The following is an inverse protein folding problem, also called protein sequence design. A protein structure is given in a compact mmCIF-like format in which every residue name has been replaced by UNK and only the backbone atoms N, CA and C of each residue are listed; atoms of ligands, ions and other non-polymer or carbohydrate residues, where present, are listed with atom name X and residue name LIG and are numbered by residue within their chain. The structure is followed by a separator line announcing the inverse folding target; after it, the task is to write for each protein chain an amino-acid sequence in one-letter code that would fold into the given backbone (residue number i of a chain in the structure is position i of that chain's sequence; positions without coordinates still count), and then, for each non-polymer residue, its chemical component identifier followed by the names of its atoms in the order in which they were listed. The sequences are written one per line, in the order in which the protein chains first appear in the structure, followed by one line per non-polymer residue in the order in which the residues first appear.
data_IF_587819862883
#
_entry.id   IF_587819862883
#
_cell.length_a   1.000
_cell.length_b   1.000
_cell.length_c   1.000
_cell.angle_alpha   90.00
_cell.angle_beta   90.00
_cell.angle_gamma   90.00
#
_symmetry.space_group_name_H-M   'P 1'
#
loop_
_entity.id
_entity.type
_entity.pdbx_description
1 polymer ?
#
# COMPACT_ATOMS: atom_id res chain seq x y z
N UNK A 1 -57.53 -32.00 -19.57
CA UNK A 1 -56.22 -31.95 -19.63
C UNK A 1 -55.45 -31.52 -20.85
N UNK A 2 -54.95 -30.50 -20.68
CA UNK A 2 -53.68 -29.77 -21.23
C UNK A 2 -52.50 -30.14 -20.78
N UNK A 3 -51.78 -30.74 -21.78
CA UNK A 3 -50.73 -30.85 -21.56
C UNK A 3 -49.54 -30.06 -21.41
N UNK A 4 -48.87 -29.58 -20.52
CA UNK A 4 -47.68 -28.67 -20.63
C UNK A 4 -46.56 -29.09 -21.30
N UNK A 5 -46.22 -28.72 -22.46
CA UNK A 5 -45.13 -29.21 -22.65
C UNK A 5 -44.35 -28.61 -22.30
N UNK A 6 -42.76 -28.76 -22.10
CA UNK A 6 -41.68 -28.25 -20.91
C UNK A 6 -40.66 -27.39 -22.36
N UNK A 7 -40.39 -25.75 -21.99
CA UNK A 7 -39.91 -25.15 -22.95
C UNK A 7 -38.64 -25.51 -22.77
N UNK A 8 -38.40 -25.56 -23.82
CA UNK A 8 -36.84 -26.14 -24.01
C UNK A 8 -35.77 -24.97 -23.90
N UNK A 9 -34.99 -24.38 -23.19
CA UNK A 9 -33.83 -23.79 -22.77
C UNK A 9 -33.19 -24.20 -23.75
N UNK A 10 -32.73 -23.22 -24.62
CA UNK A 10 -31.73 -23.37 -26.08
C UNK A 10 -30.33 -23.49 -25.17
N UNK A 11 -29.85 -24.62 -24.93
CA UNK A 11 -28.43 -24.55 -24.52
C UNK A 11 -27.07 -23.91 -25.72
N UNK A 12 -26.82 -22.42 -25.45
CA UNK A 12 -25.98 -21.88 -26.36
C UNK A 12 -24.35 -22.26 -26.48
N UNK A 13 -24.95 -23.48 -27.95
CA UNK A 13 -23.50 -23.97 -28.11
C UNK A 13 -22.00 -22.79 -28.76
N UNK A 14 -22.09 -21.72 -27.56
CA UNK A 14 -21.04 -20.83 -27.64
C UNK A 14 -19.74 -21.65 -27.43
N UNK A 15 -19.46 -21.89 -28.78
CA UNK A 15 -17.74 -22.56 -28.82
C UNK A 15 -16.80 -21.52 -28.08
N UNK A 16 -16.02 -22.10 -27.39
CA UNK A 16 -14.93 -21.30 -25.85
C UNK A 16 -14.19 -20.23 -27.28
N UNK A 17 -14.41 -18.63 -26.30
CA UNK A 17 -13.31 -18.04 -27.27
C UNK A 17 -12.01 -18.24 -26.93
N UNK A 18 -10.90 -18.75 -28.13
CA UNK A 18 -10.17 -19.25 -27.86
C UNK A 18 -9.23 -17.51 -27.78
N UNK A 19 -7.85 -17.99 -27.12
CA UNK A 19 -6.75 -17.35 -26.65
C UNK A 19 -5.59 -17.85 -26.72
N UNK A 20 -4.34 -17.39 -27.26
CA UNK A 20 -2.61 -17.78 -27.17
C UNK A 20 -1.99 -16.80 -26.44
N UNK A 21 -1.52 -17.21 -25.20
CA UNK A 21 -1.02 -16.75 -24.30
C UNK A 21 0.77 -16.66 -24.32
N UNK A 22 1.72 -16.72 -24.99
CA UNK A 22 2.87 -16.85 -24.95
C UNK A 22 3.73 -16.39 -23.29
N UNK A 23 4.17 -17.24 -22.46
CA UNK A 23 4.70 -16.64 -21.93
C UNK A 23 6.19 -17.60 -20.80
N UNK A 24 7.10 -16.70 -20.47
CA UNK A 24 8.11 -17.45 -19.53
C UNK A 24 7.80 -18.88 -18.69
N UNK A 25 8.30 -19.94 -18.88
CA UNK A 25 8.17 -21.19 -18.02
C UNK A 25 9.60 -21.51 -18.46
N UNK A 26 10.57 -21.00 -17.50
CA UNK A 26 12.38 -21.57 -17.41
C UNK A 26 12.57 -22.70 -16.09
N UNK A 27 13.29 -23.52 -15.88
CA UNK A 27 13.68 -23.70 -14.84
C UNK A 27 14.47 -22.95 -14.11
N UNK A 28 13.73 -22.89 -12.39
CA UNK A 28 13.22 -21.52 -11.71
C UNK A 28 12.95 -20.36 -11.71
N UNK A 29 12.35 -20.23 -13.14
CA UNK A 29 11.42 -19.37 -13.04
C UNK A 29 10.19 -19.66 -14.15
N UNK A 30 9.04 -18.91 -13.19
CA UNK A 30 8.07 -18.88 -14.09
C UNK A 30 7.11 -17.36 -14.11
N UNK A 31 7.23 -16.78 -15.11
CA UNK A 31 6.49 -15.45 -15.33
C UNK A 31 5.25 -15.15 -14.81
N UNK A 32 4.93 -14.58 -13.17
CA UNK A 32 4.05 -14.37 -12.45
C UNK A 32 2.93 -13.44 -13.26
N UNK A 33 2.86 -12.58 -14.07
CA UNK A 33 2.33 -12.21 -15.08
C UNK A 33 1.62 -12.67 -16.24
N UNK A 34 1.93 -13.83 -16.61
CA UNK A 34 2.09 -14.93 -17.61
C UNK A 34 0.94 -16.19 -16.93
N UNK A 35 0.89 -16.14 -15.33
CA UNK A 35 0.26 -16.79 -14.46
C UNK A 35 -1.31 -16.18 -14.23
N UNK A 36 -0.97 -14.75 -14.29
CA UNK A 36 -2.54 -13.88 -14.02
C UNK A 36 -2.93 -13.62 -15.59
N UNK A 37 -2.42 -13.45 -16.07
CA UNK A 37 -2.82 -13.45 -17.85
C UNK A 37 -3.84 -14.83 -18.00
N UNK A 38 -3.02 -15.78 -18.04
CA UNK A 38 -3.65 -17.28 -18.16
C UNK A 38 -4.84 -17.78 -17.24
N UNK A 39 -5.08 -17.10 -15.47
CA UNK A 39 -5.92 -17.00 -14.91
C UNK A 39 -7.15 -16.51 -15.20
N UNK A 40 -7.01 -15.25 -15.62
CA UNK A 40 -7.89 -14.34 -15.65
C UNK A 40 -8.71 -14.32 -17.36
N UNK A 41 -7.89 -15.18 -18.11
CA UNK A 41 -8.16 -15.46 -19.51
C UNK A 41 -9.21 -16.52 -19.50
N UNK A 42 -8.93 -17.58 -18.48
CA UNK A 42 -9.37 -18.80 -17.94
C UNK A 42 -11.13 -18.56 -17.46
N UNK A 43 -10.90 -17.74 -16.12
CA UNK A 43 -11.95 -16.68 -16.05
C UNK A 43 -13.20 -16.45 -16.54
N UNK A 44 -12.72 -15.85 -17.78
CA UNK A 44 -13.68 -14.82 -18.51
C UNK A 44 -13.77 -15.76 -20.05
N UNK A 45 -14.05 -17.56 -19.47
CA UNK A 45 -14.27 -18.37 -20.46
C UNK A 45 -13.72 -18.45 -21.89
N UNK A 46 -12.55 -18.34 -21.87
CA UNK A 46 -11.22 -18.40 -22.93
C UNK A 46 -10.80 -19.74 -22.69
N UNK A 47 -11.27 -20.65 -23.59
CA UNK A 47 -10.01 -22.16 -23.80
C UNK A 47 -8.41 -21.31 -24.26
N UNK A 48 -7.45 -21.54 -23.14
CA UNK A 48 -5.93 -20.92 -23.30
C UNK A 48 -5.53 -21.75 -23.91
N UNK A 49 -4.76 -21.50 -25.50
CA UNK A 49 -3.53 -22.12 -25.90
C UNK A 49 -2.28 -21.68 -25.24
N UNK A 50 -1.64 -22.50 -24.05
CA UNK A 50 -0.31 -21.84 -23.54
C UNK A 50 0.76 -22.05 -24.13
N UNK A 51 1.35 -21.10 -24.30
CA UNK A 51 2.34 -21.29 -25.31
C UNK A 51 3.42 -21.35 -24.26
N UNK A 52 4.82 -21.87 -23.91
CA UNK A 52 6.21 -21.69 -22.89
C UNK A 52 7.39 -21.06 -23.70
N UNK A 53 7.79 -20.13 -23.30
CA UNK A 53 8.83 -19.77 -24.48
C UNK A 53 10.42 -20.08 -22.97
N UNK A 54 10.84 -21.05 -23.02
CA UNK A 54 11.63 -21.97 -21.84
C UNK A 54 13.14 -21.53 -22.11
N UNK A 55 13.95 -20.63 -22.69
CA UNK A 55 14.90 -20.47 -22.54
C UNK A 55 15.14 -18.71 -22.84
N UNK A 56 15.85 -18.10 -22.33
CA UNK A 56 15.97 -16.88 -22.98
C UNK A 56 16.54 -16.66 -24.58
N UNK A 57 16.70 -17.39 -24.89
CA UNK A 57 17.31 -17.16 -26.34
C UNK A 57 16.02 -16.93 -27.00
N UNK A 58 14.95 -17.93 -26.35
CA UNK A 58 13.38 -17.92 -27.46
C UNK A 58 12.94 -16.83 -27.06
N UNK A 59 13.30 -16.12 -25.70
CA UNK A 59 12.03 -14.95 -25.45
C UNK A 59 12.52 -13.60 -26.00
N UNK A 60 14.24 -13.82 -26.34
CA UNK A 60 14.35 -12.40 -27.51
C UNK A 60 13.76 -12.49 -28.06
N UNK A 61 14.03 -13.56 -29.15
CA UNK A 61 13.55 -14.13 -30.31
C UNK A 61 12.37 -13.77 -30.64
N UNK A 62 11.30 -14.07 -29.49
CA UNK A 62 9.74 -14.07 -29.45
C UNK A 62 9.64 -12.64 -29.39
N UNK A 63 10.56 -11.70 -28.92
CA UNK A 63 9.97 -10.23 -28.57
C UNK A 63 10.43 -9.19 -30.10
N UNK A 64 11.54 -9.90 -30.35
CA UNK A 64 12.39 -9.34 -31.90
C UNK A 64 11.30 -9.31 -33.16
N UNK A 65 10.86 -10.53 -33.19
CA UNK A 65 9.48 -11.39 -33.94
C UNK A 65 8.45 -10.34 -33.77
N UNK A 66 7.78 -10.74 -32.89
CA UNK A 66 7.20 -9.62 -32.52
C UNK A 66 6.59 -8.20 -32.35
N UNK A 67 7.82 -7.95 -32.33
CA UNK A 67 8.17 -6.41 -31.77
C UNK A 67 8.01 -5.79 -30.51
N UNK A 68 7.96 -6.92 -29.60
CA UNK A 68 7.62 -6.11 -28.30
C UNK A 68 8.66 -6.20 -27.10
N UNK A 69 8.70 -5.56 -26.28
CA UNK A 69 9.54 -5.44 -25.18
C UNK A 69 9.42 -6.39 -24.10
N UNK A 70 8.40 -6.68 -24.10
CA UNK A 70 7.98 -8.08 -22.59
C UNK A 70 7.03 -8.68 -22.96
N UNK A 71 7.14 -9.76 -22.18
CA UNK A 71 6.13 -11.07 -21.94
C UNK A 71 5.39 -11.00 -20.44
N UNK A 72 4.33 -11.13 -20.72
CA UNK A 72 3.51 -12.50 -21.33
C UNK A 72 2.96 -11.19 -22.51
N UNK A 73 2.48 -12.48 -23.58
CA UNK A 73 1.60 -11.65 -25.12
C UNK A 73 0.90 -12.32 -24.59
N UNK A 74 -0.63 -12.02 -24.78
CA UNK A 74 -2.29 -12.29 -25.43
C UNK A 74 -2.25 -11.90 -26.78
N UNK A 75 -2.50 -13.25 -27.50
CA UNK A 75 -3.51 -12.91 -28.50
C UNK A 75 -5.03 -13.51 -28.65
N UNK A 76 -5.87 -12.72 -29.31
CA UNK A 76 -7.22 -13.05 -29.15
C UNK A 76 -7.71 -13.25 -30.93
N UNK A 77 -8.14 -14.34 -31.45
CA UNK A 77 -8.88 -14.02 -32.56
C UNK A 77 -7.58 -14.00 -33.61
N UNK A 78 -6.95 -14.23 -33.55
CA UNK A 78 -5.58 -13.67 -34.39
C UNK A 78 -4.59 -12.11 -34.00
N UNK A 79 -5.43 -11.38 -33.30
CA UNK A 79 -5.02 -10.04 -33.01
C UNK A 79 -4.50 -10.00 -31.58
N UNK A 80 -3.14 -9.65 -31.81
CA UNK A 80 -1.90 -9.05 -30.30
C UNK A 80 -3.03 -8.38 -29.89
N UNK A 81 -3.24 -8.50 -28.61
CA UNK A 81 -3.60 -7.32 -27.47
C UNK A 81 -2.69 -7.06 -26.68
N UNK A 82 -1.62 -8.08 -26.47
CA UNK A 82 -0.47 -7.14 -25.37
C UNK A 82 -0.43 -7.96 -24.50
N UNK A 83 0.04 -7.31 -23.40
CA UNK A 83 0.93 -7.72 -21.75
C UNK A 83 -0.52 -7.90 -20.82
N UNK A 84 -0.34 -8.41 -19.57
CA UNK A 84 -1.49 -8.65 -18.94
C UNK A 84 -2.69 -7.38 -18.89
N UNK A 85 -1.96 -5.96 -18.26
CA UNK A 85 -2.54 -4.68 -18.10
C UNK A 85 -3.18 -4.61 -19.31
N UNK A 86 -2.67 -4.64 -20.62
CA UNK A 86 -3.46 -4.49 -21.68
C UNK A 86 -4.81 -5.32 -21.69
N UNK A 87 -4.43 -7.29 -21.69
CA UNK A 87 -5.70 -7.64 -21.09
C UNK A 87 -6.71 -7.51 -20.68
N UNK A 88 -6.23 -6.80 -19.73
CA UNK A 88 -7.21 -6.04 -18.23
C UNK A 88 -8.13 -4.92 -18.84
N UNK A 89 -7.03 -4.34 -20.02
CA UNK A 89 -7.64 -3.26 -20.46
C UNK A 89 -8.88 -4.06 -21.63
N UNK A 90 -8.70 -4.67 -22.43
CA UNK A 90 -9.11 -5.20 -23.40
C UNK A 90 -10.24 -5.68 -22.61
N UNK A 91 -10.92 -6.73 -21.95
CA UNK A 91 -11.59 -6.87 -21.01
C UNK A 91 -12.55 -6.10 -20.10
N UNK A 92 -12.90 -4.91 -20.17
CA UNK A 92 -12.91 -3.73 -19.38
C UNK A 92 -12.61 -3.68 -17.82
N UNK A 93 -11.48 -4.18 -17.64
CA UNK A 93 -11.34 -4.12 -16.25
C UNK A 93 -10.32 -2.81 -16.11
N UNK A 94 -10.66 -2.44 -14.93
CA UNK A 94 -9.59 -1.09 -14.60
C UNK A 94 -7.92 -1.69 -14.37
N UNK A 95 -7.57 -1.00 -14.62
CA UNK A 95 -5.56 -0.78 -14.42
C UNK A 95 -5.56 0.28 -13.43
N UNK A 96 -4.38 -0.95 -12.65
CA UNK A 96 -4.15 0.83 -11.68
C UNK A 96 -2.82 1.09 -12.23
N UNK A 97 -3.06 2.76 -12.52
CA UNK A 97 -1.79 3.56 -13.32
C UNK A 97 -0.73 3.49 -11.73
N UNK A 98 0.68 3.10 -12.53
CA UNK A 98 1.30 3.25 -11.45
C UNK A 98 1.80 4.42 -10.53
N UNK A 99 1.36 5.37 -11.56
CA UNK A 99 1.44 6.98 -10.68
C UNK A 99 0.29 7.99 -9.95
N UNK A 100 -0.94 7.04 -9.93
CA UNK A 100 -2.26 7.60 -9.33
C UNK A 100 -1.81 7.27 -7.62
N UNK A 101 -2.47 8.39 -7.23
CA UNK A 101 -2.74 8.57 -5.62
C UNK A 101 -3.55 7.41 -5.16
N UNK A 102 -2.83 6.46 -4.03
CA UNK A 102 -3.24 5.86 -3.18
C UNK A 102 -3.09 5.82 -1.60
N UNK A 103 -4.55 6.13 -1.16
CA UNK A 103 -4.43 5.76 0.48
C UNK A 103 -4.67 4.55 0.81
N UNK A 104 -4.67 3.47 0.33
CA UNK A 104 -4.59 2.08 0.55
C UNK A 104 -4.02 1.59 1.39
N UNK A 105 -2.26 1.80 1.70
CA UNK A 105 -1.41 1.66 2.70
C UNK A 105 -1.17 2.68 3.80
N UNK A 106 -2.04 3.72 3.83
CA UNK A 106 -2.28 4.64 5.42
C UNK A 106 -3.77 3.94 5.65
N UNK A 107 -4.83 3.48 5.05
CA UNK A 107 -6.00 2.79 5.37
C UNK A 107 -5.42 1.07 6.20
N UNK A 108 -4.98 0.56 5.53
CA UNK A 108 -4.04 -0.17 6.05
C UNK A 108 -3.21 -0.43 7.67
N UNK A 109 -2.45 0.76 7.72
CA UNK A 109 -1.64 0.87 8.64
C UNK A 109 -3.25 1.56 9.88
N UNK A 110 -3.82 2.13 9.62
CA UNK A 110 -4.44 2.47 10.34
C UNK A 110 -5.59 1.28 10.90
N UNK A 111 -6.21 0.56 10.07
CA UNK A 111 -6.98 -1.11 10.43
C UNK A 111 -6.17 -1.49 10.89
N UNK A 112 -5.08 -2.11 10.91
CA UNK A 112 -3.80 -2.80 12.01
C UNK A 112 -3.84 -2.31 12.99
N UNK A 113 -3.56 -1.36 13.15
CA UNK A 113 -3.60 -0.17 14.48
C UNK A 113 -5.15 -0.66 15.36
N UNK A 114 -6.03 -0.30 14.88
CA UNK A 114 -7.29 -0.61 15.31
C UNK A 114 -7.32 -2.00 15.51
N UNK A 115 -7.20 -2.94 15.32
CA UNK A 115 -7.51 -4.22 15.20
C UNK A 115 -6.54 -4.51 16.57
N UNK A 116 -5.28 -4.04 16.41
CA UNK A 116 -4.37 -4.35 17.61
C UNK A 116 -4.53 -3.68 18.52
N UNK A 117 -5.32 -2.56 19.09
CA UNK A 117 -5.95 -2.08 19.95
C UNK A 117 -7.00 -2.59 20.65
N UNK A 118 -8.11 -2.97 19.78
CA UNK A 118 -9.20 -3.64 20.13
C UNK A 118 -8.92 -4.92 20.30
N UNK A 119 -8.14 -5.70 20.15
CA UNK A 119 -7.82 -6.88 20.31
C UNK A 119 -6.80 -6.80 21.81
N UNK A 120 -6.24 -5.90 21.98
CA UNK A 120 -5.27 -6.02 23.64
C UNK A 120 -6.20 -5.08 24.25
N UNK A 121 -7.37 -4.31 24.33
CA UNK A 121 -8.24 -3.96 24.70
C UNK A 121 -9.11 -4.97 25.77
N UNK A 122 -9.72 -5.74 24.61
CA UNK A 122 -10.33 -7.12 24.90
C UNK A 122 -9.72 -8.15 25.43
N UNK A 123 -8.30 -8.48 25.42
CA UNK A 123 -7.55 -9.15 26.46
C UNK A 123 -7.27 -8.71 27.64
N UNK A 124 -7.50 -7.49 27.74
CA UNK A 124 -6.57 -6.97 28.82
C UNK A 124 -8.04 -6.42 30.25
N UNK A 125 -8.73 -6.17 29.24
CA UNK A 125 -10.29 -5.56 30.06
C UNK A 125 -11.69 -6.38 29.81
N UNK A 126 -11.17 -7.20 29.04
CA UNK A 126 -12.84 -8.03 28.85
C UNK A 126 -13.71 -7.25 28.00
N UNK A 127 -13.47 -5.85 27.24
CA UNK A 127 -13.78 -4.81 26.70
C UNK A 127 -13.02 -4.58 25.69
N UNK A 128 -13.80 -4.50 24.00
CA UNK A 128 -12.99 -3.96 23.36
C UNK A 128 -12.69 -2.62 23.18
N UNK A 129 -14.08 -1.53 23.46
CA UNK A 129 -14.14 -0.12 23.37
C UNK A 129 -13.44 0.62 25.12
N UNK A 130 -12.53 0.73 25.40
CA UNK A 130 -11.90 1.71 26.21
C UNK A 130 -11.48 3.00 25.88
N UNK A 131 -11.58 3.40 27.02
CA UNK A 131 -10.08 4.94 26.41
C UNK A 131 -9.00 4.13 26.40
N UNK A 132 -8.24 3.02 26.89
CA UNK A 132 -7.54 2.77 26.95
C UNK A 132 -7.10 2.26 25.09
N UNK A 133 -7.64 1.54 24.36
CA UNK A 133 -7.89 1.47 23.25
C UNK A 133 -7.78 2.08 22.55
N UNK A 134 -8.60 3.78 22.61
CA UNK A 134 -8.32 4.58 21.73
C UNK A 134 -6.51 5.39 21.89
N UNK A 135 -5.91 5.30 23.15
CA UNK A 135 -4.60 5.61 23.53
C UNK A 135 -4.01 4.25 22.86
N UNK A 136 -3.77 3.23 22.78
CA UNK A 136 -2.98 2.14 22.21
C UNK A 136 -3.64 2.31 20.65
N UNK A 137 -4.20 2.63 20.25
CA UNK A 137 -4.57 3.29 18.63
C UNK A 137 -3.57 4.05 18.18
N UNK A 138 -3.71 4.74 18.61
CA UNK A 138 -2.52 6.08 18.70
C UNK A 138 -1.16 5.56 18.70
N UNK A 139 -0.85 5.20 19.77
CA UNK A 139 0.63 4.52 20.35
C UNK A 139 0.86 3.36 19.47
N UNK A 140 0.32 2.45 19.03
CA UNK A 140 0.46 1.36 17.59
C UNK A 140 0.11 2.07 16.12
N UNK A 141 -0.31 3.03 15.79
CA UNK A 141 -0.65 3.84 14.44
C UNK A 141 1.24 4.49 14.33
N UNK A 142 1.43 5.17 15.67
CA UNK A 142 2.89 5.42 15.80
C UNK A 142 4.01 4.53 15.44
N UNK A 143 4.21 3.45 16.48
CA UNK A 143 4.78 1.99 16.08
C UNK A 143 4.89 1.98 14.72
N UNK A 144 3.52 1.35 13.99
CA UNK A 144 3.66 0.98 12.64
C UNK A 144 4.34 1.56 11.59
N UNK A 145 4.17 3.23 11.74
CA UNK A 145 4.57 4.38 10.69
C UNK A 145 6.07 4.17 10.81
N UNK A 146 6.30 4.71 12.20
CA UNK A 146 7.65 4.43 12.36
C UNK A 146 8.72 3.39 11.85
N UNK A 147 8.13 2.45 12.42
CA UNK A 147 8.45 0.72 11.47
C UNK A 147 8.80 0.89 9.95
N UNK A 148 7.78 1.60 9.30
CA UNK A 148 8.18 1.37 7.52
C UNK A 148 8.73 2.56 7.71
N UNK A 149 9.37 3.88 7.97
CA UNK A 149 10.14 4.69 8.03
C UNK A 149 11.10 3.86 7.96
N UNK A 150 11.72 3.10 9.37
CA UNK A 150 12.93 2.45 9.74
C UNK A 150 13.11 1.09 8.67
N UNK A 151 12.44 1.03 8.02
CA UNK A 151 12.37 0.14 6.68
C UNK A 151 14.04 0.57 5.80
N UNK A 152 13.91 2.06 5.83
CA UNK A 152 14.86 2.64 4.67
C UNK A 152 14.98 4.01 5.14
N UNK A 153 15.92 3.95 6.30
CA UNK A 153 15.98 5.41 7.03
C UNK A 153 16.57 6.23 5.98
N UNK A 154 17.70 5.81 5.19
CA UNK A 154 17.98 6.88 3.95
C UNK A 154 16.80 7.47 3.37
N UNK A 155 16.10 6.67 2.63
CA UNK A 155 14.87 7.18 1.81
C UNK A 155 14.28 7.81 2.52
N UNK A 156 13.97 7.57 3.61
CA UNK A 156 12.86 8.40 4.64
C UNK A 156 13.65 9.65 4.95
N UNK A 157 14.70 9.89 5.35
CA UNK A 157 15.43 11.19 5.58
C UNK A 157 15.62 11.79 4.27
N UNK A 158 16.00 11.33 3.49
CA UNK A 158 15.90 12.22 2.14
C UNK A 158 14.81 12.84 1.59
N UNK A 159 13.19 11.88 1.80
CA UNK A 159 12.42 12.74 1.87
C UNK A 159 12.00 14.14 2.53
N UNK A 160 12.15 13.01 4.15
CA UNK A 160 11.51 14.79 4.91
C UNK A 160 12.78 15.43 5.22
N UNK A 161 13.84 15.41 4.80
CA UNK A 161 14.52 17.25 4.19
C UNK A 161 13.82 17.90 3.04
N UNK A 162 13.30 17.94 2.27
CA UNK A 162 12.34 18.25 1.61
C UNK A 162 11.52 19.38 2.41
N UNK A 163 10.52 18.66 3.37
CA UNK A 163 9.66 19.82 4.21
C UNK A 163 9.91 20.02 5.46
N UNK A 164 10.38 19.50 6.34
CA UNK A 164 10.71 19.75 7.70
C UNK A 164 11.77 20.41 7.55
N UNK A 165 11.27 21.86 8.57
CA UNK A 165 11.93 22.73 9.23
C UNK A 165 13.34 22.60 9.78
N UNK A 166 13.04 21.46 10.56
CA UNK A 166 14.16 21.18 11.48
C UNK A 166 15.41 20.49 10.99
N UNK A 167 14.98 19.09 10.31
CA UNK A 167 15.91 18.27 9.41
C UNK A 167 16.51 19.07 8.34
N UNK A 168 15.87 20.17 7.62
CA UNK A 168 16.90 20.94 7.00
C UNK A 168 17.68 21.94 7.34
N UNK A 169 17.90 21.99 8.63
CA UNK A 169 18.63 22.97 9.49
C UNK A 169 19.56 21.76 9.85
N UNK A 170 19.29 20.64 11.06
CA UNK A 170 20.52 19.28 10.81
C UNK A 170 20.09 17.84 10.69
N UNK A 171 20.32 17.85 9.77
CA UNK A 171 20.59 16.64 8.71
C UNK A 171 20.41 15.37 9.66
N UNK A 172 21.16 15.29 10.92
CA UNK A 172 20.98 14.25 11.45
C UNK A 172 19.54 14.01 12.12
N UNK A 173 18.85 14.93 12.30
CA UNK A 173 17.27 15.13 12.60
C UNK A 173 16.41 13.94 12.13
N UNK A 174 16.62 14.50 10.81
CA UNK A 174 15.93 13.01 9.50
C UNK A 174 15.99 11.38 9.68
N UNK A 175 17.81 11.34 10.20
CA UNK A 175 17.71 9.99 10.65
C UNK A 175 17.13 9.60 12.14
N UNK A 176 17.00 10.23 13.06
CA UNK A 176 16.79 9.78 14.21
C UNK A 176 15.23 10.39 14.77
N UNK A 177 14.58 10.61 13.90
CA UNK A 177 12.90 10.80 13.59
C UNK A 177 12.54 9.76 13.43
N UNK A 178 12.57 9.01 12.83
CA UNK A 178 11.96 7.41 13.13
C UNK A 178 12.05 6.44 14.16
N UNK A 179 13.49 6.94 15.30
CA UNK A 179 13.79 6.09 15.76
C UNK A 179 13.15 7.05 17.23
N UNK A 180 13.00 8.19 17.11
CA UNK A 180 12.24 9.08 18.16
C UNK A 180 10.57 9.02 18.56
N UNK A 181 10.10 8.89 16.65
CA UNK A 181 8.90 8.67 16.92
C UNK A 181 8.51 6.78 17.40
N UNK A 182 9.20 6.32 16.82
CA UNK A 182 9.17 4.46 17.16
C UNK A 182 9.10 4.58 18.86
N UNK A 183 9.89 5.10 19.39
CA UNK A 183 10.32 4.91 20.72
C UNK A 183 8.99 5.83 21.96
N UNK A 184 8.62 6.90 21.21
CA UNK A 184 7.48 7.92 21.57
C UNK A 184 6.16 6.65 21.58
N UNK A 185 6.34 6.06 20.78
CA UNK A 185 4.45 5.49 20.72
C UNK A 185 4.83 3.98 21.29
N UNK A 186 6.24 3.30 20.97
CA UNK A 186 6.05 2.32 22.33
C UNK A 186 6.05 2.53 23.61
N UNK A 187 6.62 3.67 24.08
CA UNK A 187 6.48 4.05 25.49
C UNK A 187 5.24 4.77 26.24
N UNK A 188 4.42 5.23 25.22
CA UNK A 188 3.46 5.46 25.52
C UNK A 188 2.19 4.39 25.75
N UNK A 189 2.92 3.69 24.60
CA UNK A 189 1.65 1.99 24.43
C UNK A 189 1.65 1.42 26.01
N UNK A 190 3.00 1.45 26.29
CA UNK A 190 3.42 1.03 27.54
C UNK A 190 2.90 2.11 28.77
N UNK A 191 2.64 3.03 29.03
CA UNK A 191 2.47 3.96 29.83
C UNK A 191 3.91 3.72 30.88
N UNK A 192 5.29 3.58 30.30
CA UNK A 192 6.38 3.47 30.49
C UNK A 192 7.30 5.14 30.29
N UNK A 193 8.05 5.68 31.32
CA UNK A 193 9.18 6.59 31.21
C UNK A 193 8.43 7.83 30.49
N UNK A 194 6.89 8.10 30.79
CA UNK A 194 5.94 9.19 30.71
C UNK A 194 6.69 10.09 30.62
N UNK A 195 7.53 10.76 31.63
CA UNK A 195 8.57 11.93 31.29
C UNK A 195 9.60 12.14 30.13
N UNK A 196 9.60 10.44 29.70
CA UNK A 196 10.54 11.13 28.50
C UNK A 196 9.97 10.76 26.70
N UNK A 197 8.38 10.32 27.34
CA UNK A 197 7.51 10.02 26.09
C UNK A 197 6.73 11.52 25.39
N UNK A 198 6.27 11.70 27.00
CA UNK A 198 5.12 13.14 26.52
C UNK A 198 6.17 14.07 25.94
N UNK A 199 7.32 14.58 26.04
CA UNK A 199 8.07 15.54 25.84
C UNK A 199 8.70 15.34 24.62
N UNK A 200 9.22 13.84 23.99
CA UNK A 200 9.35 13.62 22.97
C UNK A 200 8.29 13.71 21.99
N UNK A 201 7.17 13.16 22.34
CA UNK A 201 6.07 13.05 21.68
C UNK A 201 5.50 14.70 21.02
N UNK A 202 5.65 15.57 21.92
CA UNK A 202 4.93 16.70 22.11
C UNK A 202 5.91 18.01 20.87
N UNK A 203 7.33 17.31 20.78
CA UNK A 203 8.48 17.51 20.50
C UNK A 203 8.50 17.49 18.84
N UNK A 204 8.40 16.28 18.22
CA UNK A 204 8.47 15.91 17.13
C UNK A 204 7.28 15.81 16.52
N UNK A 205 6.34 15.90 17.30
CA UNK A 205 4.88 16.44 16.27
C UNK A 205 4.63 17.63 16.44
N UNK A 206 5.15 18.61 17.03
CA UNK A 206 4.59 19.68 16.62
C UNK A 206 5.62 20.53 16.15
N UNK A 207 7.20 20.16 15.81
CA UNK A 207 7.77 20.41 14.75
C UNK A 207 7.47 19.71 13.49
N UNK A 208 6.80 18.84 13.46
CA UNK A 208 6.03 17.92 12.01
C UNK A 208 5.09 18.25 11.58
N UNK A 209 3.96 18.65 12.59
CA UNK A 209 2.81 19.48 11.94
C UNK A 209 2.94 21.11 11.90
N UNK A 210 4.06 21.72 12.67
CA UNK A 210 4.43 23.07 11.99
C UNK A 210 5.01 22.90 10.28
N UNK A 211 5.94 21.67 10.16
CA UNK A 211 6.90 21.80 9.08
C UNK A 211 5.64 21.45 8.05
N UNK A 212 5.08 20.43 7.88
CA UNK A 212 3.77 19.72 6.51
C UNK A 212 2.89 21.32 6.91
N UNK A 213 1.88 21.87 8.28
CA UNK A 213 1.27 22.98 7.43
C UNK A 213 2.05 23.48 6.56
N UNK A 214 3.41 24.25 6.69
CA UNK A 214 3.98 25.74 6.19
C UNK A 214 4.12 24.73 4.65
N UNK A 215 4.62 23.43 4.23
CA UNK A 215 5.21 23.12 2.87
C UNK A 215 3.80 23.64 2.49
N UNK A 216 2.69 22.60 2.97
CA UNK A 216 1.78 22.27 1.44
C UNK A 216 0.80 23.92 1.94
N UNK A 217 0.37 24.31 3.08
CA UNK A 217 -0.63 25.09 3.29
C UNK A 217 -0.31 26.71 2.55
N UNK A 218 1.47 27.24 3.23
CA UNK A 218 1.74 28.30 2.89
C UNK A 218 3.13 28.49 1.83
N UNK A 219 2.96 27.14 1.29
CA UNK A 219 4.45 27.07 0.17
C UNK A 219 3.13 26.76 -0.88
N UNK A 220 2.34 26.41 -0.80
CA UNK A 220 1.93 25.44 -2.28
C UNK A 220 2.70 24.57 -2.21
N UNK A 221 3.28 23.64 -1.95
CA UNK A 221 4.13 22.71 -2.68
C UNK A 221 3.44 21.18 -2.54
N UNK A 222 3.23 20.61 -3.86
CA UNK A 222 2.80 18.87 -4.17
C UNK A 222 3.91 18.09 -3.61
N UNK A 223 4.16 17.90 -2.57
CA UNK A 223 5.31 16.53 -2.28
C UNK A 223 4.38 15.59 -1.77
N UNK A 224 5.03 14.38 -2.08
CA UNK A 224 4.80 13.06 -1.64
C UNK A 224 5.01 12.61 -0.28
N UNK A 225 3.91 11.90 0.88
CA UNK A 225 4.26 11.79 2.12
C UNK A 225 5.62 10.33 2.24
N UNK A 226 6.54 10.96 3.78
CA UNK A 226 7.42 9.91 4.19
C UNK A 226 6.66 8.62 4.68
N UNK A 227 5.59 9.23 5.19
CA UNK A 227 4.71 8.39 6.39
C UNK A 227 4.38 6.84 6.40
N UNK A 228 4.37 6.66 4.91
CA UNK A 228 4.62 5.35 4.66
C UNK A 228 5.52 4.13 3.84
N UNK A 229 6.87 5.00 4.05
CA UNK A 229 8.18 4.38 3.55
C UNK A 229 8.52 5.17 2.28
N UNK A 230 9.52 4.79 1.62
CA UNK A 230 10.13 6.07 0.68
C UNK A 230 9.39 5.25 -1.02
N UNK A 231 8.50 4.47 -1.01
CA UNK A 231 8.17 3.99 -2.55
C UNK A 231 6.35 5.02 -1.83
N UNK A 232 5.85 5.56 -1.12
CA UNK A 232 4.42 6.15 -0.61
C UNK A 232 4.14 6.67 -1.94
N UNK A 233 2.89 6.18 -2.46
CA UNK A 233 2.16 7.55 -3.30
C UNK A 233 0.86 8.23 -2.99
N UNK A 234 1.29 8.41 -1.20
CA UNK A 234 0.26 9.39 -0.45
C UNK A 234 0.85 10.81 -0.76
N UNK A 235 -0.23 11.82 -0.89
CA UNK A 235 0.07 13.48 -0.97
C UNK A 235 0.87 13.69 0.37
N UNK A 236 1.88 14.51 0.72
CA UNK A 236 2.23 15.04 1.58
C UNK A 236 1.41 16.06 2.03
N UNK A 237 0.32 16.10 2.95
CA UNK A 237 -1.03 16.83 3.39
C UNK A 237 -1.98 16.16 4.43
N UNK A 238 -3.14 16.58 4.60
CA UNK A 238 -3.67 15.51 5.58
C UNK A 238 -3.80 14.66 6.31
N UNK A 239 -2.87 13.72 5.88
CA UNK A 239 -2.91 12.46 6.00
C UNK A 239 -1.19 12.87 7.58
N UNK A 240 -0.68 13.26 6.40
CA UNK A 240 0.89 13.16 7.83
C UNK A 240 0.65 14.76 8.44
N UNK A 241 -0.66 15.40 8.46
CA UNK A 241 -0.67 16.65 9.43
C UNK A 241 -1.48 16.14 10.79
N UNK A 242 -2.89 15.01 10.09
CA UNK A 242 -3.50 14.14 11.58
C UNK A 242 -2.61 13.34 12.41
N UNK A 243 -1.80 13.04 11.58
CA UNK A 243 -0.45 11.87 12.26
C UNK A 243 0.13 12.43 13.38
N UNK A 244 0.71 13.81 12.65
CA UNK A 244 1.11 14.50 14.27
C UNK A 244 0.62 15.07 15.39
N UNK A 245 -0.84 16.06 14.63
CA UNK A 245 -1.89 16.41 15.61
C UNK A 245 -2.47 15.07 16.37
N UNK A 246 -2.59 14.08 16.33
CA UNK A 246 -2.64 12.96 16.82
C UNK A 246 -1.70 12.46 17.93
N UNK A 247 -0.27 12.54 17.62
CA UNK A 247 0.81 12.57 18.60
C UNK A 247 0.80 13.94 19.91
N UNK A 248 0.28 14.97 19.00
CA UNK A 248 0.84 15.93 20.17
C UNK A 248 -0.91 15.57 21.32
N UNK A 249 -1.97 15.66 20.39
CA UNK A 249 -3.19 15.35 21.29
C UNK A 249 -3.24 14.22 22.40
N UNK A 250 -2.32 12.73 21.50
CA UNK A 250 -2.21 11.87 22.71
C UNK A 250 -1.10 12.07 23.78
N UNK A 251 -0.17 13.17 23.38
CA UNK A 251 0.71 13.51 24.86
C UNK A 251 -0.09 14.68 25.81
N UNK A 252 -0.48 15.49 25.19
CA UNK A 252 -1.35 16.45 26.09
C UNK A 252 -2.24 15.95 26.99
N UNK A 253 -3.11 14.76 26.56
CA UNK A 253 -4.00 13.39 27.14
C UNK A 253 -3.15 12.80 28.36
N UNK A 254 -2.10 12.33 27.94
CA UNK A 254 -1.51 11.49 28.61
C UNK A 254 -0.83 12.49 30.14
N UNK A 255 -0.45 14.03 29.38
CA UNK A 255 0.03 14.66 30.80
C UNK A 255 -0.80 15.46 31.69
N UNK A 256 -2.09 15.34 31.15
CA UNK A 256 -3.42 15.46 31.69
C UNK A 256 -4.07 14.66 32.77
N UNK A 257 -3.32 13.38 32.68
CA UNK A 257 -3.81 12.09 33.33
C UNK A 257 -2.89 11.69 34.14
N UNK A 258 -1.11 12.06 34.08
CA UNK A 258 -0.49 11.64 34.76
C UNK A 258 -0.19 12.25 36.16
N UNK A 259 -0.68 13.79 35.77
CA UNK A 259 -1.07 14.50 37.01
C UNK A 259 -1.88 14.48 38.14
#
# INVERSE_FOLDING_TARGET
MTEHSPIAVPRSDAHPRRAILYRMVMPGHTCPYGLKARHLLRRKGYAVDDRWLTTREETERFKAEHGVKTTPQVFIAGKRVGGFDDLRRHLGLTVADPDATSYVPVLVVFAAAAALALAASQAAFGTALTVRSVEWFVSFAMVILAMLKLQDVERFATMFLNYDLLARRWVPYGHVYSFAEFAAGALMAAHALDWLAIPLALVIGTIGAISVFYAVWVQGRELKCACVGGSSRVPLGFVSLSENLAMIAMALWMLAHTV
#
